data_IF_548943221406
#
_entry.id   IF_548943221406
#
_cell.length_a   1.000
_cell.length_b   1.000
_cell.length_c   1.000
_cell.angle_alpha   90.00
_cell.angle_beta   90.00
_cell.angle_gamma   90.00
#
_symmetry.space_group_name_H-M   'P 1'
#
loop_
_entity.id
_entity.type
_entity.pdbx_description
1 polymer ?
#
# COMPACT_ATOMS: atom_id res chain seq x y z
N UNK A 1 -20.47 8.61 -6.63
CA UNK A 1 -20.79 7.09 -7.01
C UNK A 1 -21.72 6.62 -5.88
N UNK A 2 -22.45 6.36 -5.25
CA UNK A 2 -23.53 5.85 -4.36
C UNK A 2 -22.72 4.69 -4.43
N UNK A 3 -22.69 3.62 -4.82
CA UNK A 3 -21.77 2.19 -4.52
C UNK A 3 -21.28 1.76 -6.36
N UNK A 4 -19.78 1.47 -6.07
CA UNK A 4 -19.65 0.46 -7.22
C UNK A 4 -19.47 -0.81 -6.51
N UNK A 5 -19.86 -1.96 -7.15
CA UNK A 5 -20.13 -3.38 -7.15
C UNK A 5 -20.04 -4.25 -7.52
N UNK A 6 -18.65 -5.25 -7.75
CA UNK A 6 -17.99 -5.97 -8.02
C UNK A 6 -18.96 -7.54 -7.73
N UNK A 7 -19.63 -8.22 -8.07
CA UNK A 7 -20.18 -8.97 -7.48
C UNK A 7 -19.17 -10.57 -7.40
N UNK A 8 -19.33 -11.72 -6.29
CA UNK A 8 -18.44 -12.39 -6.67
C UNK A 8 -18.08 -13.39 -7.76
N UNK A 9 -19.22 -13.08 -8.46
CA UNK A 9 -18.79 -13.71 -10.01
C UNK A 9 -18.66 -13.13 -11.09
N UNK A 10 -18.61 -12.15 -10.66
CA UNK A 10 -18.12 -10.64 -11.38
C UNK A 10 -16.82 -10.51 -11.94
N UNK A 11 -16.03 -10.40 -13.38
CA UNK A 11 -14.61 -10.47 -13.43
C UNK A 11 -14.64 -9.25 -14.53
N UNK A 12 -13.31 -8.17 -13.68
CA UNK A 12 -13.05 -6.71 -14.86
C UNK A 12 -11.79 -7.11 -15.36
N UNK A 13 -11.39 -7.07 -16.33
CA UNK A 13 -9.83 -7.25 -16.56
C UNK A 13 -9.80 -6.47 -17.84
N UNK A 14 -8.43 -6.02 -17.91
CA UNK A 14 -7.99 -5.04 -18.85
C UNK A 14 -6.61 -5.25 -19.43
N UNK A 15 -6.27 -5.35 -20.59
CA UNK A 15 -5.20 -6.09 -21.19
C UNK A 15 -3.79 -4.73 -21.33
N UNK A 16 -4.83 -3.41 -21.43
CA UNK A 16 -4.00 -2.28 -22.27
C UNK A 16 -4.04 -1.15 -21.32
N UNK A 17 -5.18 -1.30 -19.69
CA UNK A 17 -5.44 -0.43 -18.66
C UNK A 17 -5.37 -1.06 -17.58
N UNK A 18 -6.03 0.06 -16.35
CA UNK A 18 -6.36 -0.35 -15.12
C UNK A 18 -7.48 -1.50 -15.24
N UNK A 19 -8.13 -2.10 -14.39
CA UNK A 19 -8.98 -2.80 -14.34
C UNK A 19 -10.20 -1.73 -14.12
N UNK A 20 -9.91 -1.29 -13.25
CA UNK A 20 -11.12 -0.10 -12.42
C UNK A 20 -10.20 1.08 -12.25
N UNK A 21 -10.66 2.42 -12.82
CA UNK A 21 -10.04 3.45 -12.61
C UNK A 21 -10.88 4.54 -12.27
N UNK A 22 -10.82 5.10 -11.55
CA UNK A 22 -11.45 6.59 -10.82
C UNK A 22 -10.72 7.89 -11.07
N UNK A 23 -11.33 8.70 -11.69
CA UNK A 23 -10.20 9.73 -12.05
C UNK A 23 -10.75 10.87 -12.07
N UNK A 24 -9.79 12.17 -11.36
CA UNK A 24 -10.60 13.42 -11.35
C UNK A 24 -10.94 13.23 -9.59
N UNK A 25 -11.90 14.71 -9.31
CA UNK A 25 -12.78 14.52 -8.35
C UNK A 25 -13.91 13.71 -7.68
N UNK A 26 -13.77 12.61 -8.04
CA UNK A 26 -15.15 11.36 -8.18
C UNK A 26 -14.81 11.20 -6.16
N UNK A 27 -16.36 10.99 -5.91
CA UNK A 27 -16.55 10.81 -4.86
C UNK A 27 -17.71 9.57 -4.73
N UNK A 28 -16.68 8.43 -4.05
CA UNK A 28 -17.52 6.94 -3.55
C UNK A 28 -17.74 6.66 -2.54
N UNK A 29 -18.98 6.49 -2.31
CA UNK A 29 -19.56 5.81 -0.68
C UNK A 29 -19.35 5.08 -0.51
N UNK A 30 -19.11 3.85 -1.34
CA UNK A 30 -18.78 2.53 -1.56
C UNK A 30 -17.74 1.87 -2.58
N UNK A 31 -17.21 1.24 -2.48
CA UNK A 31 -16.33 0.42 -3.43
C UNK A 31 -16.46 -1.10 -2.90
N UNK A 32 -16.59 -1.56 -3.39
CA UNK A 32 -17.18 -3.21 -3.05
C UNK A 32 -16.73 -4.14 -4.19
N UNK A 33 -15.86 -5.16 -4.05
CA UNK A 33 -15.42 -6.20 -4.82
C UNK A 33 -15.10 -7.15 -3.95
N UNK A 34 -15.99 -8.58 -4.50
CA UNK A 34 -16.32 -9.92 -4.18
C UNK A 34 -15.92 -10.29 -5.38
N UNK A 35 -15.72 -10.08 -6.64
CA UNK A 35 -15.35 -10.86 -7.57
C UNK A 35 -13.81 -10.77 -7.73
N UNK A 36 -13.26 -10.86 -9.38
CA UNK A 36 -11.85 -10.40 -9.91
C UNK A 36 -12.08 -9.42 -10.73
N UNK A 37 -11.14 -8.59 -10.22
CA UNK A 37 -10.23 -7.50 -10.68
C UNK A 37 -8.96 -7.53 -11.36
N UNK A 38 -8.49 -7.35 -12.39
CA UNK A 38 -7.02 -7.37 -12.91
C UNK A 38 -7.20 -5.97 -14.01
N UNK A 39 -6.14 -5.85 -13.91
CA UNK A 39 -5.33 -4.60 -15.09
C UNK A 39 -3.67 -4.93 -15.05
N UNK A 40 -2.95 -4.60 -16.28
CA UNK A 40 -1.97 -4.49 -17.05
C UNK A 40 -1.38 -3.19 -16.80
N UNK A 41 -1.82 -2.48 -17.71
CA UNK A 41 -1.48 -1.18 -17.99
C UNK A 41 -0.13 -0.60 -18.58
N UNK A 42 0.79 -2.15 -19.27
CA UNK A 42 1.92 -1.06 -20.05
C UNK A 42 2.11 -0.72 -20.68
N UNK A 43 0.72 -0.17 -21.06
CA UNK A 43 0.92 0.09 -22.98
C UNK A 43 -0.03 1.41 -23.08
N UNK A 44 -0.62 1.56 -22.11
CA UNK A 44 -1.42 2.73 -21.91
C UNK A 44 -1.17 4.41 -22.21
N UNK A 45 0.23 4.61 -22.21
CA UNK A 45 0.84 5.97 -22.24
C UNK A 45 0.48 7.01 -21.70
N UNK A 46 0.23 8.66 -22.00
CA UNK A 46 -0.01 9.32 -21.20
C UNK A 46 -1.60 9.03 -20.79
N UNK A 47 -2.38 8.06 -21.23
CA UNK A 47 -3.61 8.13 -20.38
C UNK A 47 -3.80 6.87 -18.67
N UNK A 48 -2.26 6.45 -18.24
CA UNK A 48 -2.40 6.21 -17.20
C UNK A 48 -1.26 7.58 -16.33
N UNK A 49 -1.39 8.30 -17.22
CA UNK A 49 -0.69 9.41 -16.28
C UNK A 49 -1.91 10.48 -15.62
N UNK A 50 -2.41 10.90 -14.35
CA UNK A 50 -2.95 11.80 -13.71
C UNK A 50 -1.96 12.84 -12.98
N UNK A 51 -2.17 13.94 -12.81
CA UNK A 51 -0.94 14.82 -11.93
C UNK A 51 0.43 14.44 -12.07
N UNK A 52 1.03 13.83 -13.32
CA UNK A 52 2.52 13.29 -13.34
C UNK A 52 2.99 12.48 -12.64
N UNK A 53 1.68 11.48 -12.07
CA UNK A 53 1.71 10.09 -11.11
C UNK A 53 0.69 9.18 -11.95
N UNK A 54 1.81 7.77 -12.20
CA UNK A 54 1.61 6.56 -13.02
C UNK A 54 0.51 5.97 -12.15
N UNK A 55 -0.43 5.89 -12.87
CA UNK A 55 -1.72 5.10 -12.27
C UNK A 55 -1.78 3.98 -12.57
N UNK A 56 -1.25 3.15 -13.32
CA UNK A 56 -1.38 1.99 -14.02
C UNK A 56 -1.33 0.52 -12.61
N UNK A 57 -2.06 -0.41 -12.54
CA UNK A 57 -2.78 -1.33 -11.07
C UNK A 57 -4.28 -1.90 -11.86
N UNK A 58 -4.26 -2.90 -10.70
CA UNK A 58 -5.94 -3.32 -10.83
C UNK A 58 -6.62 -2.04 -10.96
N UNK A 59 -6.75 -1.99 -9.38
CA UNK A 59 -7.63 -0.79 -9.09
C UNK A 59 -6.98 0.48 -9.20
N UNK A 60 -7.12 1.58 -9.34
CA UNK A 60 -6.54 2.62 -9.16
C UNK A 60 -7.44 4.14 -9.14
N UNK A 61 -6.83 4.94 -7.84
CA UNK A 61 -7.70 6.17 -7.92
C UNK A 61 -6.86 6.55 -7.85
N UNK A 62 -7.16 8.06 -8.82
CA UNK A 62 -6.39 9.43 -9.14
C UNK A 62 -7.27 10.87 -8.46
N UNK A 63 -7.00 11.02 -7.72
CA UNK A 63 -7.91 12.28 -6.61
C UNK A 63 -9.20 11.95 -6.17
N UNK A 64 -9.70 12.41 -5.45
CA UNK A 64 -11.34 12.24 -5.02
C UNK A 64 -11.19 11.55 -3.53
N UNK A 65 -12.29 11.23 -3.56
CA UNK A 65 -12.59 10.22 -2.02
C UNK A 65 -13.46 8.98 -2.23
N UNK A 66 -12.84 8.33 -1.35
CA UNK A 66 -13.95 6.53 -0.85
C UNK A 66 -14.20 6.84 0.69
N UNK A 67 -15.63 6.72 0.83
CA UNK A 67 -15.48 6.72 2.44
C UNK A 67 -15.16 4.96 3.08
N UNK A 68 -15.93 4.04 1.80
CA UNK A 68 -15.90 2.71 2.18
C UNK A 68 -15.07 1.92 1.02
N UNK A 69 -13.73 1.53 1.18
CA UNK A 69 -13.40 0.14 0.31
C UNK A 69 -13.11 -0.79 0.97
N UNK A 70 -13.73 -1.97 0.23
CA UNK A 70 -14.18 -2.83 0.77
C UNK A 70 -13.97 -4.33 -0.42
N UNK A 71 -12.47 -5.07 -0.12
CA UNK A 71 -12.27 -6.52 -1.22
C UNK A 71 -12.03 -7.43 -0.10
N UNK A 72 -13.14 -8.16 -0.27
CA UNK A 72 -13.50 -9.74 -0.29
C UNK A 72 -12.92 -10.91 -1.55
N UNK A 73 -12.55 -9.79 -2.76
CA UNK A 73 -12.17 -10.73 -4.02
C UNK A 73 -11.23 -10.98 -3.82
N UNK A 74 -10.59 -11.16 -5.18
CA UNK A 74 -9.24 -10.73 -5.78
C UNK A 74 -8.88 -9.39 -6.64
N UNK A 75 -7.95 -8.58 -6.06
CA UNK A 75 -7.21 -7.46 -7.16
C UNK A 75 -6.06 -7.59 -7.50
N UNK A 76 -5.71 -7.87 -8.82
CA UNK A 76 -4.28 -7.98 -9.34
C UNK A 76 -3.78 -7.00 -10.26
N UNK A 77 -2.67 -6.87 -10.16
CA UNK A 77 -2.03 -6.20 -11.40
C UNK A 77 -1.27 -7.15 -12.38
N UNK A 78 -0.86 -7.57 -13.22
CA UNK A 78 -0.05 -7.93 -14.11
C UNK A 78 0.87 -7.21 -14.68
N UNK A 79 1.03 -6.05 -14.52
CA UNK A 79 1.77 -4.90 -15.39
C UNK A 79 2.76 -5.32 -14.79
N UNK A 80 3.92 -5.08 -15.82
CA UNK A 80 5.59 -5.19 -15.88
C UNK A 80 6.47 -3.89 -15.88
N UNK A 81 5.68 -2.63 -16.03
CA UNK A 81 6.09 -1.47 -16.06
C UNK A 81 5.30 -0.14 -15.07
N UNK A 82 6.68 0.52 -14.86
CA UNK A 82 6.22 2.09 -14.16
C UNK A 82 5.14 1.70 -12.72
N UNK A 83 5.41 0.92 -11.98
CA UNK A 83 5.24 0.59 -10.59
C UNK A 83 4.19 0.71 -10.36
N UNK A 84 3.59 -0.57 -11.04
CA UNK A 84 2.21 -1.24 -10.88
C UNK A 84 1.40 -1.96 -9.92
N UNK A 85 0.54 -1.63 -9.53
CA UNK A 85 0.29 -2.63 -8.14
C UNK A 85 -1.01 -2.82 -8.05
N UNK A 86 -1.91 -3.67 -7.31
CA UNK A 86 -2.85 -4.62 -7.23
C UNK A 86 -4.26 -3.10 -6.85
N UNK A 87 -3.74 -2.22 -5.58
CA UNK A 87 -4.44 -1.17 -5.57
C UNK A 87 -3.18 0.18 -5.96
N UNK A 88 -3.89 1.03 -6.52
CA UNK A 88 -3.19 2.86 -6.39
C UNK A 88 -4.00 3.85 -5.88
N UNK A 89 -3.51 4.15 -4.83
CA UNK A 89 -3.86 5.60 -4.59
C UNK A 89 -2.99 6.99 -4.56
N UNK A 90 -3.75 7.43 -5.30
CA UNK A 90 -3.08 8.29 -5.99
C UNK A 90 -3.63 10.01 -5.65
N UNK A 91 -3.24 10.58 -5.26
CA UNK A 91 -3.83 12.10 -4.45
C UNK A 91 -5.22 11.66 -3.83
N UNK A 92 -5.38 10.29 -3.58
CA UNK A 92 -6.75 10.18 -3.08
C UNK A 92 -7.20 9.99 -1.47
N UNK A 93 -8.05 10.20 -1.28
CA UNK A 93 -8.73 9.83 0.20
C UNK A 93 -9.61 8.85 0.71
N UNK A 94 -9.11 7.87 1.63
CA UNK A 94 -9.74 7.11 2.13
C UNK A 94 -10.58 6.83 3.11
N UNK A 95 -11.85 6.64 3.64
CA UNK A 95 -11.65 6.84 5.36
C UNK A 95 -11.73 5.04 5.75
N UNK A 96 -12.46 4.30 4.91
CA UNK A 96 -11.83 2.74 5.52
C UNK A 96 -11.41 2.64 4.50
N UNK A 97 -10.41 1.76 4.44
CA UNK A 97 -9.54 0.48 3.78
C UNK A 97 -9.60 -0.34 4.04
N UNK A 98 -10.71 -1.42 3.64
CA UNK A 98 -10.81 -3.23 4.62
C UNK A 98 -10.43 -4.43 3.70
N UNK A 99 -9.41 -4.86 3.27
CA UNK A 99 -9.30 -6.16 2.62
C UNK A 99 -9.27 -7.65 3.70
N UNK A 100 -10.00 -8.08 3.08
CA UNK A 100 -10.50 -9.76 3.48
C UNK A 100 -9.82 -11.08 2.55
N UNK A 101 -9.92 -10.26 1.28
CA UNK A 101 -9.20 -11.30 -0.20
C UNK A 101 -8.12 -11.08 0.05
N UNK A 102 -7.79 -11.25 -1.80
CA UNK A 102 -6.53 -11.06 -2.06
C UNK A 102 -6.22 -9.29 -2.67
N UNK A 103 -5.25 -9.02 -2.88
CA UNK A 103 -4.21 -7.73 -3.49
C UNK A 103 -3.00 -7.97 -3.67
N UNK A 104 -3.08 -8.33 -4.97
CA UNK A 104 -1.29 -9.03 -5.43
C UNK A 104 -0.77 -7.58 -6.45
N UNK A 105 0.47 -7.35 -7.14
CA UNK A 105 0.79 -6.98 -8.02
C UNK A 105 2.39 -7.26 -7.95
N UNK A 106 3.00 -6.74 -9.02
CA UNK A 106 4.64 -6.95 -9.43
C UNK A 106 4.95 -5.89 -8.53
N UNK A 107 5.03 -4.72 -8.67
CA UNK A 107 5.68 -3.65 -7.04
C UNK A 107 4.79 -3.21 -5.98
N UNK A 108 3.74 -3.72 -6.30
CA UNK A 108 3.24 -3.87 -4.72
C UNK A 108 1.79 -4.42 -4.88
N UNK A 109 1.34 -4.86 -4.07
CA UNK A 109 -0.28 -4.78 -3.52
C UNK A 109 -0.90 -3.97 -3.01
N UNK A 110 -0.29 -3.43 -2.21
CA UNK A 110 -1.11 -1.70 -2.18
C UNK A 110 -0.07 -0.69 -2.61
N UNK A 111 -0.34 0.06 -3.17
CA UNK A 111 0.66 1.55 -3.16
C UNK A 111 -0.02 2.82 -2.95
N UNK A 112 0.55 3.71 -1.87
CA UNK A 112 0.01 5.25 -2.13
C UNK A 112 0.68 6.18 -2.94
N UNK A 113 0.41 7.50 -3.04
CA UNK A 113 1.26 8.64 -3.08
C UNK A 113 0.41 9.81 -3.41
N UNK A 114 0.85 10.28 -2.06
CA UNK A 114 -0.12 11.97 -2.17
C UNK A 114 -1.21 11.40 -1.35
N UNK A 115 -1.81 9.97 -0.80
CA UNK A 115 -2.61 9.52 -0.57
C UNK A 115 -3.17 9.30 1.16
N UNK A 116 -4.32 9.81 1.35
CA UNK A 116 -4.64 10.14 2.75
C UNK A 116 -5.89 9.02 3.09
N UNK A 117 -5.32 8.05 3.89
CA UNK A 117 -6.23 6.91 4.66
C UNK A 117 -6.15 7.00 6.21
N UNK A 118 -7.36 6.90 6.79
CA UNK A 118 -8.13 7.26 8.06
C UNK A 118 -7.59 5.93 8.64
N UNK A 119 -8.28 4.55 7.93
CA UNK A 119 -8.13 3.42 8.69
C UNK A 119 -8.21 2.40 7.62
N UNK A 120 -6.99 1.57 7.72
CA UNK A 120 -6.36 0.84 6.77
C UNK A 120 -6.53 -0.57 7.70
N UNK A 121 -7.50 -1.71 7.00
CA UNK A 121 -7.46 -2.79 7.62
C UNK A 121 -7.32 -4.02 7.11
N UNK A 122 -5.85 -4.67 7.17
CA UNK A 122 -5.52 -6.12 6.41
C UNK A 122 -6.21 -7.27 6.80
N UNK A 123 -6.95 -7.85 6.48
CA UNK A 123 -7.18 -9.10 7.53
C UNK A 123 -7.36 -10.36 6.27
N UNK A 124 -7.20 -9.96 5.22
CA UNK A 124 -7.02 -11.08 3.85
C UNK A 124 -4.91 -10.72 3.63
N UNK A 125 -4.94 -10.91 2.50
CA UNK A 125 -3.66 -11.14 1.88
C UNK A 125 -3.20 -10.05 0.96
N UNK A 126 -2.60 -9.10 1.45
CA UNK A 126 -1.38 -8.24 0.09
C UNK A 126 -0.08 -9.03 -0.05
N UNK A 127 0.25 -9.06 -1.42
CA UNK A 127 1.39 -9.42 -1.78
C UNK A 127 1.96 -8.31 -2.57
N UNK A 128 3.48 -8.60 -3.09
CA UNK A 128 3.98 -8.06 -4.07
C UNK A 128 5.18 -9.09 -4.31
N UNK A 129 5.31 -9.59 -5.69
CA UNK A 129 6.01 -10.36 -6.40
C UNK A 129 7.08 -10.11 -6.72
N UNK A 130 7.44 -9.18 -7.41
CA UNK A 130 8.78 -8.31 -7.48
C UNK A 130 10.11 -8.44 -6.75
N UNK A 131 11.38 -8.15 -7.04
CA UNK A 131 12.56 -8.50 -6.19
C UNK A 131 13.26 -7.70 -6.26
N UNK A 132 13.27 -6.49 -6.78
CA UNK A 132 14.17 -4.94 -7.13
C UNK A 132 14.62 -4.32 -5.83
N UNK A 133 13.94 -4.73 -4.68
CA UNK A 133 14.25 -4.24 -3.80
C UNK A 133 13.73 -2.79 -3.65
N UNK A 134 13.19 -2.36 -4.51
CA UNK A 134 11.97 -1.02 -4.54
C UNK A 134 11.11 -1.20 -4.17
N UNK A 135 10.76 -2.57 -4.78
CA UNK A 135 8.93 -3.40 -4.47
C UNK A 135 8.82 -3.46 -2.79
N UNK A 136 7.34 -3.63 -2.73
CA UNK A 136 7.03 -3.93 -1.22
C UNK A 136 5.63 -4.19 -0.99
N UNK A 137 5.23 -5.26 -0.76
CA UNK A 137 3.60 -5.69 -0.51
C UNK A 137 2.38 -4.98 0.07
N UNK A 138 3.01 -3.32 0.69
CA UNK A 138 2.60 -2.05 0.86
C UNK A 138 3.64 -1.42 0.93
N UNK A 139 3.72 -0.11 0.03
CA UNK A 139 4.08 0.84 -0.36
C UNK A 139 3.76 1.96 0.25
N UNK A 140 3.85 3.33 0.78
CA UNK A 140 3.95 4.55 0.90
C UNK A 140 4.76 4.82 0.26
N UNK A 141 4.67 5.88 -0.49
CA UNK A 141 5.58 6.40 -1.48
C UNK A 141 5.57 7.76 -1.04
N UNK A 142 6.85 8.52 -1.44
CA UNK A 142 7.15 10.15 -0.97
C UNK A 142 6.81 10.20 -2.69
N UNK A 143 6.38 11.77 -2.80
CA UNK A 143 6.71 12.34 -4.63
C UNK A 143 6.69 13.71 -3.99
N UNK A 144 7.33 14.22 -4.68
CA UNK A 144 7.52 16.15 -4.63
C UNK A 144 7.39 16.72 -3.43
N UNK A 145 8.19 16.28 -2.43
CA UNK A 145 7.32 17.00 -0.79
C UNK A 145 6.28 16.52 -0.42
N UNK A 146 5.17 16.04 -0.74
CA UNK A 146 3.79 15.87 -0.78
C UNK A 146 3.56 14.50 -0.03
N UNK A 147 3.12 14.36 0.92
CA UNK A 147 3.19 13.02 1.88
C UNK A 147 1.53 12.56 1.91
N UNK A 148 1.75 11.30 1.87
CA UNK A 148 0.88 9.71 2.11
C UNK A 148 0.60 9.80 3.67
N UNK A 149 -0.45 9.65 4.37
CA UNK A 149 -0.83 9.83 5.48
C UNK A 149 -2.28 8.42 5.94
N UNK A 150 -1.28 7.35 6.72
CA UNK A 150 -2.49 6.03 7.22
C UNK A 150 -2.12 6.79 8.95
N UNK A 151 -3.37 6.59 9.40
CA UNK A 151 -3.83 7.69 11.00
C UNK A 151 -3.94 6.12 11.44
N UNK A 152 -4.22 4.95 10.84
CA UNK A 152 -4.55 3.58 11.77
C UNK A 152 -4.29 2.28 11.01
N UNK A 153 -3.17 1.73 11.06
CA UNK A 153 -2.89 0.45 10.13
C UNK A 153 -3.29 -0.39 10.70
N UNK A 154 -3.72 -1.25 10.36
CA UNK A 154 -3.94 -2.36 11.43
C UNK A 154 -3.77 -4.22 10.46
N UNK A 155 -2.86 -4.56 10.66
CA UNK A 155 -2.53 -5.82 9.82
C UNK A 155 -3.40 -7.44 10.76
N UNK A 156 -4.13 -7.91 10.25
CA UNK A 156 -4.67 -9.33 11.23
C UNK A 156 -4.20 -10.15 10.49
N UNK A 157 -4.07 -10.38 8.81
CA UNK A 157 -3.41 -10.92 7.43
C UNK A 157 -2.40 -11.19 7.44
N UNK A 158 -2.22 -11.67 5.89
CA UNK A 158 -1.04 -11.58 5.63
C UNK A 158 -0.57 -10.43 4.82
N UNK A 159 0.59 -10.23 4.92
CA UNK A 159 1.41 -9.25 4.17
C UNK A 159 2.46 -9.85 3.74
N UNK A 160 3.02 -10.34 2.48
CA UNK A 160 3.75 -11.06 1.68
C UNK A 160 4.66 -10.38 0.56
N UNK A 161 6.23 -10.35 0.48
CA UNK A 161 6.74 -9.92 -0.73
C UNK A 161 7.87 -10.51 -0.74
N UNK A 162 8.40 -10.65 -1.90
CA UNK A 162 9.42 -10.87 -2.13
C UNK A 162 10.68 -10.05 -2.27
N UNK A 163 10.00 -9.00 -1.72
CA UNK A 163 10.89 -7.78 -1.36
C UNK A 163 10.22 -7.10 0.04
N UNK A 164 10.31 -6.03 0.20
CA UNK A 164 9.98 -5.48 1.21
C UNK A 164 8.80 -5.70 1.99
N UNK A 165 8.17 -6.11 3.13
CA UNK A 165 6.56 -6.59 3.39
C UNK A 165 6.17 -4.91 3.46
N UNK A 166 6.36 -4.10 4.15
CA UNK A 166 5.62 -2.85 4.78
C UNK A 166 6.94 -1.70 4.28
N UNK A 167 7.30 -0.79 3.09
CA UNK A 167 8.03 0.13 2.89
C UNK A 167 7.13 1.58 2.54
N UNK A 168 7.77 2.37 3.95
CA UNK A 168 7.44 3.48 3.94
C UNK A 168 8.78 4.18 3.54
N UNK A 169 8.52 5.32 2.65
CA UNK A 169 9.75 6.17 2.29
C UNK A 169 9.50 7.64 3.12
N UNK A 170 10.16 8.32 3.61
CA UNK A 170 10.83 9.36 4.46
C UNK A 170 9.69 10.39 3.66
N UNK A 171 9.31 11.13 4.86
CA UNK A 171 8.30 12.29 4.62
C UNK A 171 6.29 11.71 4.71
N UNK A 172 6.36 10.61 4.49
CA UNK A 172 4.78 10.21 4.80
C UNK A 172 4.96 9.90 6.32
N UNK A 173 3.24 9.81 6.95
CA UNK A 173 2.97 9.87 8.13
C UNK A 173 2.44 8.50 8.53
N UNK A 174 2.65 7.47 9.34
CA UNK A 174 1.61 6.78 9.92
C UNK A 174 1.43 7.44 11.45
N UNK A 175 0.28 7.28 11.71
CA UNK A 175 -0.41 7.37 13.41
C UNK A 175 0.42 5.97 14.17
N UNK A 176 -0.58 5.19 14.12
CA UNK A 176 -0.31 4.04 14.64
C UNK A 176 -0.10 2.55 13.41
N UNK A 177 0.69 1.42 13.25
CA UNK A 177 1.02 0.11 13.04
C UNK A 177 0.56 -0.72 14.04
N UNK A 178 -0.38 -1.13 13.98
CA UNK A 178 -0.69 -2.54 14.98
C UNK A 178 -0.94 -3.79 13.93
N UNK A 179 0.38 -4.80 13.87
CA UNK A 179 0.37 -5.84 13.54
C UNK A 179 0.16 -6.77 14.64
N UNK A 180 -1.24 -8.01 14.33
CA UNK A 180 -1.43 -8.97 14.70
C UNK A 180 -1.50 -10.34 14.11
N UNK A 181 -1.19 -9.91 12.45
CA UNK A 181 -1.24 -11.26 11.76
C UNK A 181 0.12 -10.77 11.21
N UNK A 182 0.54 -11.80 9.81
CA UNK A 182 1.91 -12.27 9.31
C UNK A 182 2.17 -11.08 8.28
N UNK A 183 3.81 -11.19 8.66
CA UNK A 183 4.54 -10.31 7.43
C UNK A 183 5.75 -11.26 7.31
N UNK A 184 5.77 -11.82 6.17
CA UNK A 184 6.81 -12.22 5.56
C UNK A 184 7.86 -11.43 4.29
N UNK A 185 8.51 -11.40 4.26
CA UNK A 185 9.37 -10.69 3.44
C UNK A 185 11.24 -11.47 3.41
N UNK A 186 11.67 -11.08 1.93
CA UNK A 186 12.93 -11.44 1.39
C UNK A 186 14.27 -9.95 1.51
N UNK A 187 13.30 -9.02 2.04
CA UNK A 187 14.29 -7.91 2.78
C UNK A 187 13.88 -7.87 4.11
N UNK A 188 12.80 -6.51 4.46
CA UNK A 188 12.72 -5.82 5.34
C UNK A 188 11.33 -6.59 5.87
N UNK A 189 10.79 -6.61 7.12
CA UNK A 189 9.78 -6.62 7.66
C UNK A 189 9.07 -5.54 7.30
N UNK A 190 9.02 -4.35 8.13
CA UNK A 190 8.54 -3.05 8.03
C UNK A 190 10.15 -1.67 7.52
N UNK A 191 10.15 -1.48 6.43
CA UNK A 191 11.16 -0.53 5.74
C UNK A 191 11.04 0.64 6.30
N UNK A 192 11.50 1.74 6.67
CA UNK A 192 11.53 3.09 6.44
C UNK A 192 13.07 3.81 6.04
N UNK A 193 12.41 3.98 4.78
CA UNK A 193 13.92 4.56 4.00
C UNK A 193 13.60 5.96 3.54
N UNK A 194 14.60 6.72 3.89
CA UNK A 194 15.29 7.70 3.78
C UNK A 194 16.01 7.85 2.62
N UNK A 195 15.73 8.27 1.59
CA UNK A 195 17.07 7.78 -0.16
C UNK A 195 17.44 9.49 -0.09
N UNK A 196 17.40 10.15 0.63
CA UNK A 196 17.70 11.24 0.68
C UNK A 196 17.37 12.22 -0.57
N UNK A 197 16.33 11.98 -1.57
CA UNK A 197 16.10 12.54 -2.45
C UNK A 197 15.27 14.17 -2.53
N UNK A 198 15.26 14.93 -3.63
CA UNK A 198 14.23 16.06 -3.69
C UNK A 198 12.75 15.53 -3.13
N UNK A 199 12.03 14.63 -3.02
CA UNK A 199 11.20 14.14 -2.64
C UNK A 199 10.89 14.14 -0.88
N UNK A 200 12.02 13.99 -0.18
CA UNK A 200 12.20 13.64 1.39
C UNK A 200 12.11 14.57 2.00
N UNK A 201 11.66 14.91 3.32
CA UNK A 201 11.79 16.33 3.93
C UNK A 201 13.13 15.80 5.21
N UNK A 202 13.13 17.53 5.59
CA UNK A 202 14.20 16.96 6.98
C UNK A 202 14.28 16.68 7.99
N UNK A 203 12.81 15.80 8.03
CA UNK A 203 12.37 15.07 9.58
C UNK A 203 11.46 14.44 8.89
N UNK A 204 11.35 12.63 9.08
CA UNK A 204 10.02 11.84 8.86
C UNK A 204 9.70 11.47 10.28
N UNK A 205 8.21 11.01 10.40
CA UNK A 205 7.65 10.79 11.22
C UNK A 205 7.02 9.48 11.21
N UNK A 206 7.90 8.49 12.27
CA UNK A 206 7.42 6.81 11.94
C UNK A 206 5.87 6.55 13.05
N UNK A 207 5.38 7.24 13.80
CA UNK A 207 4.45 7.68 14.48
C UNK A 207 4.79 5.53 15.33
N UNK A 208 3.83 5.41 15.76
CA UNK A 208 4.22 3.98 17.06
C UNK A 208 3.77 3.12 16.31
N UNK A 209 4.51 1.67 16.20
CA UNK A 209 4.21 0.21 16.06
C UNK A 209 4.39 -0.59 17.27
N UNK A 210 3.40 -1.11 17.54
CA UNK A 210 2.47 -1.96 18.18
C UNK A 210 2.39 -3.71 17.30
N UNK A 211 3.41 -4.23 18.07
CA UNK A 211 3.19 -6.24 17.60
C UNK A 211 2.70 -6.50 18.82
N UNK A 212 1.26 -6.59 18.74
CA UNK A 212 0.54 -7.52 19.24
C UNK A 212 0.52 -8.87 19.61
N UNK A 213 -0.05 -9.33 20.89
CA UNK A 213 -0.34 -11.32 20.34
C UNK A 213 -0.43 -11.52 18.99
N UNK A 214 0.43 -12.87 19.00
CA UNK A 214 0.32 -12.90 17.51
C UNK A 214 0.72 -13.03 16.31
N UNK A 215 1.17 -11.61 16.38
CA UNK A 215 2.39 -10.96 15.28
C UNK A 215 3.13 -12.05 15.33
N UNK A 216 3.68 -12.19 13.63
CA UNK A 216 5.07 -12.45 13.30
C UNK A 216 5.21 -12.06 12.62
N UNK A 217 6.54 -11.16 12.44
CA UNK A 217 7.43 -10.83 11.30
C UNK A 217 8.61 -11.85 11.67
N UNK A 218 8.37 -12.13 10.12
CA UNK A 218 9.40 -13.20 9.32
C UNK A 218 10.52 -12.72 8.11
N UNK A 219 11.24 -11.58 8.30
CA UNK A 219 12.25 -10.93 7.59
C UNK A 219 13.74 -11.60 7.33
N UNK A 220 13.60 -12.37 5.75
CA UNK A 220 15.54 -12.89 5.84
C UNK A 220 16.53 -12.17 5.63
N UNK A 221 16.29 -10.42 6.10
CA UNK A 221 17.35 -9.33 6.41
C UNK A 221 17.07 -8.43 7.75
N UNK A 222 16.38 -8.08 7.62
CA UNK A 222 15.83 -7.44 9.16
C UNK A 222 14.15 -7.14 9.08
N UNK A 223 13.91 -7.65 10.53
CA UNK A 223 12.64 -7.49 10.95
C UNK A 223 11.90 -6.26 10.71
N UNK A 224 12.07 -5.07 11.63
CA UNK A 224 12.41 -3.36 11.36
C UNK A 224 13.10 -3.13 10.87
N UNK A 225 13.37 -2.00 10.15
CA UNK A 225 14.74 -1.27 9.20
C UNK A 225 14.50 -0.47 9.46
N UNK A 226 15.42 0.61 10.31
CA UNK A 226 15.03 2.21 9.87
C UNK A 226 16.84 2.67 9.42
N UNK A 227 16.40 2.98 8.07
CA UNK A 227 17.49 3.22 7.39
C UNK A 227 17.43 4.65 7.44
N UNK A 228 18.20 5.76 7.92
CA UNK A 228 18.86 6.80 7.73
C UNK A 228 19.67 7.02 7.22
N UNK A 229 19.78 6.92 5.53
CA UNK A 229 20.93 7.14 4.65
C UNK A 229 21.37 8.59 4.74
N UNK A 230 20.82 9.57 4.79
CA UNK A 230 21.17 10.79 5.01
C UNK A 230 21.27 11.40 6.80
N UNK A 231 21.55 13.03 6.81
CA UNK A 231 21.26 13.47 8.18
C UNK A 231 20.58 14.21 8.60
N UNK A 232 19.13 13.68 7.71
CA UNK A 232 17.85 13.83 8.51
C UNK A 232 17.63 13.46 9.29
N UNK A 233 16.34 13.76 10.16
CA UNK A 233 16.10 13.41 11.44
C UNK A 233 14.85 11.97 11.46
N UNK A 234 14.89 11.23 11.70
CA UNK A 234 13.70 10.09 12.02
C UNK A 234 13.21 9.82 13.38
N UNK A 235 12.05 10.25 13.58
CA UNK A 235 11.30 9.90 14.57
C UNK A 235 10.48 9.06 14.52
N UNK A 236 10.43 8.46 15.99
CA UNK A 236 9.76 7.40 16.20
C UNK A 236 8.64 7.31 17.65
N UNK A 237 7.22 7.27 17.49
CA UNK A 237 6.71 7.44 19.03
C UNK A 237 7.13 6.48 19.86
N UNK A 238 7.22 5.27 19.34
CA UNK A 238 7.98 4.15 19.93
C UNK A 238 7.64 2.47 19.10
N UNK A 239 8.57 1.41 19.23
CA UNK A 239 8.19 0.31 19.19
C UNK A 239 7.76 -0.82 20.26
N UNK A 240 6.26 -0.78 20.49
CA UNK A 240 6.03 -1.87 21.33
C UNK A 240 5.84 -2.90 21.24
N UNK A 241 6.39 -4.46 21.63
CA UNK A 241 6.01 -5.81 21.78
C UNK A 241 5.88 -6.42 22.83
N UNK A 242 4.43 -6.81 22.69
CA UNK A 242 3.88 -7.26 23.43
C UNK A 242 4.37 -9.18 23.31
N UNK A 243 3.85 -9.57 24.81
CA UNK A 243 4.40 -11.11 24.83
C UNK A 243 3.25 -12.07 23.75
N UNK A 244 4.10 -12.84 23.15
CA UNK A 244 3.74 -13.96 22.13
C UNK A 244 4.00 -12.95 21.01
N UNK A 245 4.35 -11.98 20.78
CA UNK A 245 4.90 -11.28 19.42
C UNK A 245 6.55 -12.03 18.93
N UNK A 246 6.34 -12.09 17.67
CA UNK A 246 7.44 -12.34 17.17
C UNK A 246 8.48 -11.54 15.93
N UNK A 247 9.56 -11.49 16.28
CA UNK A 247 10.08 -10.47 15.18
C UNK A 247 11.70 -11.42 15.03
N UNK A 248 11.97 -12.10 13.57
CA UNK A 248 12.93 -12.84 13.34
C UNK A 248 13.52 -12.53 11.53
#
# INVERSE_FOLDING_TARGET
>A
IKTFHNKNTGTIESKDRQGVYFQGNVHVETFHNEGFISGKSDSCGDSCIDNYLRTEGGVSMSRGTIETFKNSGTIQSTGTNHYPAGVKLNYATVKTFENTGLISGISGGFITIKGTIENFINKGTIEATGQGGGEAAIRIHTAELQFSSITNFTNTGTIKSNSNGVLIESGNKIGTLTNQGVIESKLNGIDFLDDGGYSSPDNTDLGKIVLEEGSSIKAEKKGINIDNQTAKTIKADGIEVKKGASVS
#
